data_IF_861771384873
#
_entry.id   IF_861771384873
#
_cell.length_a   1.000
_cell.length_b   1.000
_cell.length_c   1.000
_cell.angle_alpha   90.00
_cell.angle_beta   90.00
_cell.angle_gamma   90.00
#
_symmetry.space_group_name_H-M   'P 1'
#
loop_
_entity.id
_entity.type
_entity.pdbx_description
1 polymer ?
#
# COMPACT_ATOMS: atom_id res chain seq x y z
N UNK A 1 -5.77 -29.29 29.75
CA UNK A 1 -6.46 -29.48 30.61
C UNK A 1 -7.50 -28.10 29.81
N UNK A 2 -8.73 -29.05 29.71
CA UNK A 2 -10.17 -28.45 29.13
C UNK A 2 -11.25 -27.93 30.65
N UNK A 3 -11.72 -26.79 30.92
CA UNK A 3 -12.32 -26.57 31.80
C UNK A 3 -13.46 -25.75 31.72
N UNK A 4 -14.30 -25.74 31.69
CA UNK A 4 -15.64 -25.08 31.01
C UNK A 4 -15.27 -24.47 29.40
N UNK A 5 -15.18 -25.34 28.52
CA UNK A 5 -15.01 -25.12 27.22
C UNK A 5 -13.34 -24.40 27.26
N UNK A 6 -13.11 -23.93 27.85
CA UNK A 6 -11.92 -23.23 27.89
C UNK A 6 -10.50 -24.08 27.71
N UNK A 7 -9.78 -23.89 26.61
CA UNK A 7 -8.23 -24.54 26.43
C UNK A 7 -7.08 -23.92 26.58
N UNK A 8 -6.33 -24.59 27.70
CA UNK A 8 -4.76 -23.74 27.36
C UNK A 8 -3.95 -24.30 27.04
N UNK A 9 -3.01 -24.22 26.36
CA UNK A 9 -1.98 -24.33 25.28
C UNK A 9 -0.71 -23.79 25.57
N UNK A 10 0.26 -24.65 26.01
CA UNK A 10 1.45 -24.23 25.74
C UNK A 10 2.38 -24.39 25.03
N UNK A 11 3.22 -23.60 24.77
CA UNK A 11 3.99 -23.80 23.21
C UNK A 11 5.53 -23.43 24.33
N UNK A 12 6.41 -23.75 22.80
CA UNK A 12 8.07 -23.93 23.56
C UNK A 12 8.21 -22.27 22.99
N UNK A 13 9.79 -21.78 24.09
CA UNK A 13 10.03 -20.46 23.39
C UNK A 13 10.76 -20.77 22.72
N UNK A 14 11.60 -21.40 22.38
CA UNK A 14 12.59 -21.01 20.85
C UNK A 14 11.82 -21.04 19.96
N UNK A 15 12.29 -20.00 19.06
CA UNK A 15 11.69 -19.81 17.47
C UNK A 15 11.64 -20.73 16.84
N UNK A 16 12.97 -21.49 16.61
CA UNK A 16 12.34 -22.74 15.73
C UNK A 16 11.68 -23.97 16.07
N UNK A 17 11.52 -24.69 17.02
CA UNK A 17 10.74 -25.46 18.10
C UNK A 17 8.94 -24.59 17.67
N UNK A 18 9.03 -23.21 18.17
CA UNK A 18 7.35 -22.64 18.20
C UNK A 18 6.64 -22.97 16.78
N UNK A 19 7.76 -22.26 16.17
CA UNK A 19 7.48 -22.55 14.46
C UNK A 19 6.95 -24.04 14.32
N UNK A 20 8.05 -24.89 14.61
CA UNK A 20 7.08 -26.26 14.17
C UNK A 20 6.14 -27.04 14.65
N UNK A 21 5.90 -26.23 15.71
CA UNK A 21 4.95 -27.08 16.53
C UNK A 21 3.29 -26.26 16.20
N UNK A 22 4.19 -25.14 16.42
CA UNK A 22 2.25 -24.02 15.32
C UNK A 22 2.01 -24.80 14.04
N UNK A 23 3.29 -25.11 13.39
CA UNK A 23 2.62 -25.39 11.57
C UNK A 23 1.91 -27.20 11.63
N UNK A 24 2.50 -28.00 12.60
CA UNK A 24 2.49 -28.96 12.21
C UNK A 24 1.70 -30.19 13.72
N UNK A 25 0.94 -29.41 14.85
CA UNK A 25 0.39 -29.63 15.50
C UNK A 25 -0.67 -28.81 16.16
N UNK A 26 -0.05 -27.80 16.34
CA UNK A 26 -1.57 -26.80 16.82
C UNK A 26 -2.61 -26.04 15.70
N UNK A 27 -2.13 -25.91 14.48
CA UNK A 27 -3.13 -25.31 13.68
C UNK A 27 -3.64 -26.46 12.72
N UNK A 28 -3.14 -27.69 12.81
CA UNK A 28 -4.00 -28.94 12.34
C UNK A 28 -5.67 -29.34 13.15
N UNK A 29 -4.68 -29.07 14.93
CA UNK A 29 -5.58 -29.22 15.99
C UNK A 29 -6.84 -27.93 16.41
N UNK A 30 -6.51 -27.23 16.00
CA UNK A 30 -7.48 -25.85 15.48
C UNK A 30 -8.60 -25.79 14.83
N UNK A 31 -7.93 -26.40 13.50
CA UNK A 31 -9.02 -26.25 12.53
C UNK A 31 -10.00 -27.30 12.72
N UNK A 32 -10.05 -27.91 13.96
CA UNK A 32 -11.07 -29.39 13.82
C UNK A 32 -12.66 -28.05 14.27
N UNK A 33 -12.03 -27.12 15.50
CA UNK A 33 -12.67 -26.17 15.84
C UNK A 33 -13.34 -25.22 15.70
N UNK A 34 -13.00 -24.93 13.82
CA UNK A 34 -12.62 -23.53 12.92
C UNK A 34 -14.52 -23.55 12.31
N UNK A 35 -15.58 -22.80 12.88
CA UNK A 35 -17.21 -22.93 12.38
C UNK A 35 -16.63 -21.83 10.92
N UNK A 36 -15.83 -21.34 11.56
CA UNK A 36 -15.93 -19.88 10.32
C UNK A 36 -13.88 -19.39 9.95
N UNK A 37 -14.14 -18.13 9.08
CA UNK A 37 -12.84 -17.89 8.40
C UNK A 37 -12.88 -16.38 8.51
N UNK A 38 -11.77 -15.88 8.95
CA UNK A 38 -11.80 -14.04 8.70
C UNK A 38 -11.36 -14.03 6.98
N UNK A 39 -12.09 -13.20 6.52
CA UNK A 39 -11.71 -12.79 5.20
C UNK A 39 -11.18 -11.37 5.05
N UNK A 40 -10.51 -10.87 4.26
CA UNK A 40 -9.93 -9.87 3.68
C UNK A 40 -9.63 -9.29 2.52
N UNK A 41 -10.15 -7.95 2.53
CA UNK A 41 -9.74 -7.08 1.48
C UNK A 41 -8.82 -6.21 1.29
N UNK A 42 -8.26 -5.72 0.95
CA UNK A 42 -6.96 -4.98 1.35
C UNK A 42 -7.30 -3.43 0.18
N UNK A 43 -7.21 -2.25 0.12
CA UNK A 43 -7.07 -1.07 -1.06
C UNK A 43 -6.26 -0.16 -0.71
N UNK A 44 -5.23 0.01 -1.41
CA UNK A 44 -4.19 0.62 -1.53
C UNK A 44 -4.36 2.36 -1.64
N UNK A 45 -4.09 2.61 -0.89
CA UNK A 45 -4.28 4.49 -1.49
C UNK A 45 -3.08 5.23 -1.40
N UNK A 46 -2.97 5.90 -1.98
CA UNK A 46 -1.76 7.25 -2.18
C UNK A 46 -2.24 8.64 -2.51
N UNK A 47 -1.44 9.27 -2.43
CA UNK A 47 -1.18 10.96 -3.23
C UNK A 47 -2.40 11.63 -1.46
N UNK A 48 -3.05 11.22 -0.76
CA UNK A 48 -3.81 11.52 0.73
C UNK A 48 -2.75 11.05 2.07
N UNK A 49 -3.03 11.77 2.65
CA UNK A 49 -2.44 11.59 4.25
C UNK A 49 -3.37 10.49 4.86
N UNK A 50 -2.81 9.56 6.32
CA UNK A 50 -3.75 9.42 7.21
C UNK A 50 -5.10 9.71 7.66
N UNK A 51 -4.55 11.10 8.21
CA UNK A 51 -5.70 11.93 8.62
C UNK A 51 -6.95 12.69 7.36
N UNK A 52 -6.81 12.42 6.26
CA UNK A 52 -7.78 12.81 5.40
C UNK A 52 -8.31 11.68 4.85
N UNK A 53 -7.59 10.39 4.72
CA UNK A 53 -8.73 9.14 4.57
C UNK A 53 -9.47 8.57 5.67
N UNK A 54 -9.32 9.10 7.21
CA UNK A 54 -9.76 8.94 8.27
C UNK A 54 -10.96 9.76 8.15
N UNK A 55 -10.97 11.26 8.12
CA UNK A 55 -12.23 11.77 7.75
C UNK A 55 -12.80 11.38 6.41
N UNK A 56 -12.41 11.32 5.64
CA UNK A 56 -13.40 10.39 4.67
C UNK A 56 -14.14 9.24 4.71
N UNK A 57 -13.56 8.46 5.82
CA UNK A 57 -14.22 7.31 5.48
C UNK A 57 -15.04 7.13 7.72
N UNK A 58 -14.81 8.39 7.89
CA UNK A 58 -15.64 8.73 9.48
C UNK A 58 -16.75 8.03 9.49
N UNK A 59 -17.74 8.59 8.64
CA UNK A 59 -18.98 7.73 8.34
C UNK A 59 -19.14 6.13 7.96
N UNK A 60 -18.56 5.79 7.65
CA UNK A 60 -18.00 4.24 6.84
C UNK A 60 -17.44 3.09 8.51
N UNK A 61 -16.77 3.96 8.97
CA UNK A 61 -16.20 3.62 10.25
C UNK A 61 -17.22 3.32 11.22
N UNK A 62 -18.04 4.21 11.22
CA UNK A 62 -19.28 4.00 12.73
C UNK A 62 -20.67 3.25 11.98
N UNK A 63 -20.58 2.86 10.63
CA UNK A 63 -21.31 1.56 10.14
C UNK A 63 -20.91 0.45 10.49
N UNK A 64 -19.94 0.11 10.97
CA UNK A 64 -19.12 -1.12 10.90
C UNK A 64 -20.24 -2.19 12.28
N UNK A 65 -20.16 -3.33 11.58
CA UNK A 65 -21.36 -4.00 12.36
C UNK A 65 -20.48 -5.03 12.36
N UNK A 66 -20.84 -6.32 11.62
CA UNK A 66 -20.51 -7.85 11.14
C UNK A 66 -18.92 -7.61 10.35
N UNK A 67 -18.86 -6.45 8.99
CA UNK A 67 -17.57 -6.10 8.74
C UNK A 67 -16.50 -4.66 9.56
N UNK A 68 -15.29 -5.65 9.69
CA UNK A 68 -14.39 -4.22 9.96
C UNK A 68 -13.88 -3.24 9.30
N UNK A 69 -13.29 -2.48 9.59
CA UNK A 69 -12.89 -1.50 8.94
C UNK A 69 -11.15 -1.18 9.51
N UNK A 70 -10.03 -1.73 9.24
CA UNK A 70 -9.05 -0.48 9.37
C UNK A 70 -7.96 0.20 8.60
N UNK A 71 -6.87 0.87 9.27
CA UNK A 71 -5.86 1.80 8.41
C UNK A 71 -4.41 1.50 8.46
N UNK A 72 -3.67 0.70 8.10
CA UNK A 72 -2.37 0.82 8.16
C UNK A 72 -1.30 1.93 7.63
N UNK A 73 -0.44 2.52 7.99
CA UNK A 73 -0.06 3.92 7.19
C UNK A 73 1.19 2.80 7.32
N UNK A 74 1.70 3.22 5.89
CA UNK A 74 3.31 3.12 5.36
C UNK A 74 4.00 3.73 4.96
N UNK A 75 5.03 3.49 4.21
CA UNK A 75 6.07 5.02 3.33
C UNK A 75 5.29 5.52 2.29
N UNK A 76 4.50 6.56 2.26
CA UNK A 76 3.99 6.87 1.34
C UNK A 76 2.48 6.11 0.28
N UNK A 77 1.86 5.19 1.49
CA UNK A 77 1.10 4.73 0.99
C UNK A 77 0.25 4.68 2.83
N UNK A 78 -1.04 4.33 2.34
CA UNK A 78 -2.45 4.23 3.55
C UNK A 78 -3.16 2.66 2.91
N UNK A 79 -2.61 1.71 3.57
CA UNK A 79 -3.69 0.11 3.18
C UNK A 79 -5.28 0.29 4.11
N UNK A 80 -5.88 0.41 3.38
CA UNK A 80 -7.11 0.38 4.16
C UNK A 80 -8.06 -0.80 3.96
N UNK A 81 -8.28 -1.62 4.96
CA UNK A 81 -8.33 -3.52 5.13
C UNK A 81 -9.85 -3.53 5.49
N UNK A 82 -11.10 -4.17 4.72
CA UNK A 82 -12.26 -4.32 5.81
C UNK A 82 -12.12 -5.90 5.64
N UNK A 83 -12.47 -6.40 6.74
CA UNK A 83 -12.59 -7.83 7.01
C UNK A 83 -14.00 -8.54 7.40
N UNK A 84 -14.39 -9.75 7.46
CA UNK A 84 -15.80 -10.14 7.51
C UNK A 84 -15.26 -11.68 8.03
N UNK A 85 -15.64 -12.01 9.50
CA UNK A 85 -15.98 -13.19 9.84
C UNK A 85 -17.35 -14.31 9.19
N UNK A 86 -16.87 -14.84 8.42
CA UNK A 86 -18.01 -16.08 7.47
C UNK A 86 -17.41 -17.19 7.54
N UNK A 87 -18.19 -18.56 6.90
CA UNK A 87 -18.49 -19.58 6.69
C UNK A 87 -17.71 -19.69 5.59
N UNK A 88 -17.83 -19.20 4.52
CA UNK A 88 -17.55 -19.06 3.03
C UNK A 88 -17.05 -17.96 2.60
N UNK A 89 -16.20 -17.76 1.64
CA UNK A 89 -15.62 -16.66 0.48
C UNK A 89 -16.55 -15.65 0.40
N UNK A 90 -17.72 -16.41 -0.71
CA UNK A 90 -18.59 -15.68 -1.25
C UNK A 90 -19.76 -14.92 -0.07
N UNK A 91 -19.75 -15.56 0.82
CA UNK A 91 -20.39 -14.98 2.36
C UNK A 91 -19.77 -13.49 2.62
N UNK A 92 -18.57 -14.51 3.08
CA UNK A 92 -18.06 -12.70 3.27
C UNK A 92 -17.68 -11.39 2.22
N UNK A 93 -17.52 -11.78 0.88
CA UNK A 93 -17.89 -10.78 0.03
C UNK A 93 -18.97 -10.35 0.03
N UNK A 94 -19.50 -10.75 0.03
CA UNK A 94 -21.70 -10.64 -0.22
C UNK A 94 -21.59 -9.24 1.12
N UNK A 95 -20.87 -9.81 2.45
CA UNK A 95 -21.09 -9.15 3.48
C UNK A 95 -20.44 -7.51 3.27
N UNK A 96 -19.15 -7.90 2.68
CA UNK A 96 -18.16 -6.72 2.40
C UNK A 96 -18.37 -5.44 1.43
N UNK A 97 -19.51 -6.63 0.10
CA UNK A 97 -19.47 -5.06 -0.83
C UNK A 97 -20.36 -4.05 -0.41
N UNK A 98 -21.48 -3.57 0.26
CA UNK A 98 -21.33 -2.48 0.89
C UNK A 98 -20.31 -1.22 1.06
N UNK A 99 -19.86 -1.92 2.00
CA UNK A 99 -18.64 -1.03 2.37
C UNK A 99 -17.54 -0.96 1.71
N UNK A 100 -16.94 -1.89 0.79
CA UNK A 100 -16.20 -1.84 -0.64
C UNK A 100 -16.70 -0.77 -1.41
N UNK A 101 -18.06 -0.72 -1.47
CA UNK A 101 -18.57 0.27 -3.11
C UNK A 101 -18.55 1.64 -2.63
N UNK A 102 -18.89 1.81 -0.90
CA UNK A 102 -18.73 3.42 -0.28
C UNK A 102 -16.99 3.80 -0.10
N UNK A 103 -15.87 2.84 0.21
CA UNK A 103 -14.35 3.10 -0.29
C UNK A 103 -13.86 3.26 -1.59
N UNK A 104 -14.74 2.57 -2.30
CA UNK A 104 -14.22 2.80 -3.82
C UNK A 104 -14.80 4.43 -4.10
N UNK A 105 -15.57 4.99 -3.49
CA UNK A 105 -16.68 5.48 -3.92
C UNK A 105 -15.95 7.11 -3.49
N UNK A 106 -15.28 6.77 -2.24
CA UNK A 106 -14.69 7.96 -1.10
C UNK A 106 -13.73 8.33 -1.38
N UNK A 107 -12.90 7.24 -1.97
CA UNK A 107 -11.49 7.12 -2.16
C UNK A 107 -11.24 7.41 -3.58
N UNK A 108 -12.05 7.25 -4.55
CA UNK A 108 -11.87 7.40 -5.66
C UNK A 108 -10.91 7.93 -6.26
N UNK A 109 -9.66 7.78 -7.10
CA UNK A 109 -8.93 8.84 -7.82
C UNK A 109 -7.14 8.27 -6.39
N UNK A 110 -7.84 8.10 -5.93
CA UNK A 110 -6.59 7.58 -4.51
C UNK A 110 -5.94 6.44 -4.67
N UNK A 111 -7.19 5.48 -5.30
CA UNK A 111 -6.99 3.99 -4.61
C UNK A 111 -6.13 3.68 -6.30
N UNK A 112 -4.75 2.29 -5.64
CA UNK A 112 -4.09 2.14 -7.15
C UNK A 112 -4.96 0.92 -7.22
N UNK A 113 -4.91 0.74 -8.58
CA UNK A 113 -5.73 -0.82 -8.52
C UNK A 113 -5.26 -1.97 -8.53
N UNK A 114 -5.50 -3.33 -8.31
CA UNK A 114 -4.82 -4.68 -8.19
C UNK A 114 -4.19 -4.06 -6.43
N UNK A 115 -4.51 -3.21 -6.21
CA UNK A 115 -3.64 -3.19 -4.28
C UNK A 115 -1.76 -3.13 -4.38
N UNK A 116 -1.51 -2.70 -5.38
CA UNK A 116 -0.15 -2.59 -5.55
C UNK A 116 0.01 -1.89 -6.80
N UNK A 117 1.34 -0.82 -6.47
CA UNK A 117 1.72 0.32 -7.86
C UNK A 117 2.57 -0.17 -8.16
N UNK A 118 3.48 -1.20 -7.98
CA UNK A 118 4.29 -1.66 -8.64
C UNK A 118 3.97 -2.52 -9.76
N UNK A 119 2.79 -3.04 -9.27
CA UNK A 119 2.24 -4.12 -10.37
C UNK A 119 1.37 -3.32 -11.84
N UNK A 120 0.69 -2.05 -10.92
CA UNK A 120 0.11 -1.39 -11.77
C UNK A 120 1.36 -0.48 -13.15
N UNK A 121 2.37 -0.21 -12.68
CA UNK A 121 3.30 0.23 -13.36
C UNK A 121 4.15 -0.24 -13.84
N UNK A 122 4.25 -1.76 -13.86
CA UNK A 122 4.99 -2.73 -14.20
C UNK A 122 4.71 -2.87 -15.56
N UNK A 123 2.95 -2.83 -16.07
CA UNK A 123 2.48 -3.12 -17.44
C UNK A 123 2.64 -1.76 -18.15
N UNK A 124 2.96 -0.51 -17.86
CA UNK A 124 3.03 0.70 -18.62
C UNK A 124 4.68 1.18 -18.17
N UNK A 125 5.33 1.14 -17.85
CA UNK A 125 6.85 1.74 -17.07
C UNK A 125 7.67 1.71 -18.83
N UNK A 126 8.31 2.85 -19.68
CA UNK A 126 9.07 3.01 -20.20
C UNK A 126 9.63 2.89 -19.71
N UNK A 127 11.33 3.01 -20.48
CA UNK A 127 12.53 3.37 -20.20
C UNK A 127 12.78 5.20 -19.57
N UNK A 128 13.66 5.43 -18.68
CA UNK A 128 13.76 6.34 -18.06
C UNK A 128 14.98 6.62 -17.78
N UNK A 129 15.24 7.83 -18.05
CA UNK A 129 16.60 8.44 -17.82
C UNK A 129 16.73 8.81 -16.26
N UNK A 130 17.90 8.58 -15.42
CA UNK A 130 17.89 9.14 -13.73
C UNK A 130 19.31 10.18 -14.26
N UNK A 131 18.94 11.71 -13.60
CA UNK A 131 20.07 12.54 -13.93
C UNK A 131 19.99 13.18 -12.19
N UNK A 132 20.66 13.73 -11.38
CA UNK A 132 21.15 14.59 -10.34
C UNK A 132 21.35 13.89 -9.06
N UNK A 133 20.96 14.71 -7.72
CA UNK A 133 21.61 14.24 -7.02
C UNK A 133 21.16 12.97 -6.02
N UNK A 134 20.41 12.20 -6.41
CA UNK A 134 19.93 11.06 -5.61
C UNK A 134 20.63 10.16 -6.65
N UNK A 135 20.79 8.64 -5.61
CA UNK A 135 21.09 7.51 -6.19
C UNK A 135 19.52 7.09 -6.95
N UNK A 136 19.56 6.59 -7.93
CA UNK A 136 18.43 5.83 -8.45
C UNK A 136 17.59 4.56 -7.71
N UNK A 137 16.57 4.89 -6.96
CA UNK A 137 15.92 3.83 -6.12
C UNK A 137 16.43 2.91 -6.51
N UNK A 138 16.17 1.17 -6.50
CA UNK A 138 16.38 0.14 -6.61
C UNK A 138 15.27 -0.17 -7.72
N UNK A 139 13.94 -0.25 -7.26
CA UNK A 139 13.08 -0.52 -7.92
C UNK A 139 13.16 0.15 -9.23
N UNK A 140 13.92 1.30 -9.75
CA UNK A 140 13.49 1.33 -10.97
C UNK A 140 15.46 1.43 -11.65
N UNK A 141 15.74 0.68 -11.34
CA UNK A 141 17.23 0.43 -11.81
C UNK A 141 17.02 -0.30 -13.08
N UNK A 142 15.88 -1.65 -12.94
CA UNK A 142 15.42 -1.85 -14.31
C UNK A 142 15.18 -1.33 -15.93
N UNK A 143 14.73 -0.24 -15.11
CA UNK A 143 14.42 0.98 -16.32
C UNK A 143 15.28 1.83 -16.82
N UNK A 144 16.41 2.09 -16.23
CA UNK A 144 17.15 3.03 -16.38
C UNK A 144 18.00 2.60 -17.89
N UNK A 145 17.84 3.88 -18.83
CA UNK A 145 18.82 3.91 -19.82
C UNK A 145 19.16 5.04 -20.27
N UNK A 146 20.37 5.37 -20.47
CA UNK A 146 21.22 6.62 -21.12
C UNK A 146 20.39 7.51 -21.91
N UNK A 147 19.66 6.89 -22.99
CA UNK A 147 18.77 7.39 -24.00
C UNK A 147 17.78 7.35 -23.92
N UNK A 148 16.99 7.19 -22.66
CA UNK A 148 15.34 7.20 -22.88
C UNK A 148 14.96 8.96 -22.89
N UNK A 149 13.54 8.75 -23.42
CA UNK A 149 12.89 10.05 -23.62
C UNK A 149 12.56 10.44 -22.54
N UNK A 150 12.10 9.89 -21.32
CA UNK A 150 11.84 10.33 -20.25
C UNK A 150 12.81 10.34 -19.71
N UNK A 151 13.29 11.16 -18.73
CA UNK A 151 13.71 12.51 -18.16
C UNK A 151 13.31 12.12 -16.87
N UNK A 152 14.00 11.95 -15.61
CA UNK A 152 14.19 12.25 -14.62
C UNK A 152 14.89 12.49 -13.64
N UNK A 153 14.84 14.44 -13.15
CA UNK A 153 15.68 14.84 -12.87
C UNK A 153 15.64 15.42 -11.17
N UNK A 154 17.05 14.95 -10.41
CA UNK A 154 16.53 15.28 -8.77
C UNK A 154 17.42 16.39 -8.68
N UNK A 155 17.14 17.20 -7.72
CA UNK A 155 18.21 17.94 -6.84
C UNK A 155 18.15 17.88 -5.73
N UNK A 156 19.42 17.90 -4.44
CA UNK A 156 19.11 18.14 -3.26
C UNK A 156 19.61 19.76 -2.89
N UNK A 157 18.81 19.94 -2.12
CA UNK A 157 19.09 21.69 -1.50
C UNK A 157 19.03 21.73 0.10
N UNK A 158 20.32 21.97 1.02
CA UNK A 158 20.27 21.86 1.74
C UNK A 158 19.71 23.30 2.54
N UNK A 159 18.36 23.47 3.46
CA UNK A 159 17.62 24.20 4.08
C UNK A 159 17.71 23.88 4.96
N UNK A 160 16.66 25.01 6.02
CA UNK A 160 17.14 25.54 6.79
C UNK A 160 15.99 24.49 8.26
N UNK A 161 15.41 23.41 6.90
CA UNK A 161 14.36 22.38 7.81
C UNK A 161 14.47 21.03 7.91
N UNK A 162 15.55 21.08 6.77
CA UNK A 162 16.71 19.98 6.60
C UNK A 162 16.59 19.80 4.86
N UNK A 163 17.28 18.72 4.42
CA UNK A 163 16.91 18.31 2.94
C UNK A 163 16.13 18.84 2.57
N UNK A 164 15.82 19.65 1.21
CA UNK A 164 14.46 19.64 0.57
C UNK A 164 15.18 18.74 -0.73
N UNK A 165 14.73 17.62 -1.47
CA UNK A 165 14.79 17.20 -2.39
C UNK A 165 13.62 17.25 -3.49
N UNK A 166 13.93 18.31 -4.64
CA UNK A 166 13.42 18.26 -5.47
C UNK A 166 13.10 17.37 -6.86
N UNK A 167 12.48 16.79 -7.55
CA UNK A 167 12.13 16.04 -8.41
C UNK A 167 11.43 16.49 -10.38
N UNK A 168 12.12 16.61 -10.78
CA UNK A 168 11.35 17.27 -12.23
C UNK A 168 11.44 15.52 -13.07
N UNK A 169 10.09 15.66 -13.42
CA UNK A 169 10.18 14.59 -15.16
C UNK A 169 10.00 15.94 -15.81
N UNK A 170 11.18 15.63 -17.12
CA UNK A 170 10.68 15.70 -18.29
C UNK A 170 10.31 14.92 -19.30
N UNK A 171 9.54 15.01 -20.67
CA UNK A 171 9.72 14.21 -22.13
C UNK A 171 9.89 15.11 -23.22
N UNK A 172 9.98 14.69 -24.13
CA UNK A 172 9.89 15.18 -25.63
C UNK A 172 9.01 15.82 -26.16
N UNK A 173 7.89 16.26 -25.17
CA UNK A 173 6.94 17.58 -25.04
C UNK A 173 6.80 18.43 -24.15
N UNK A 174 7.89 18.57 -23.03
CA UNK A 174 8.34 19.42 -22.56
C UNK A 174 8.24 19.15 -20.96
N UNK A 175 9.02 20.29 -20.31
CA UNK A 175 8.69 20.09 -18.62
C UNK A 175 7.36 19.88 -18.37
N UNK A 176 6.83 18.67 -18.02
CA UNK A 176 5.73 19.04 -17.12
C UNK A 176 5.81 19.45 -15.65
N UNK A 177 5.58 20.99 -15.06
CA UNK A 177 5.75 21.49 -13.91
C UNK A 177 5.21 20.00 -12.62
N UNK A 178 6.09 18.88 -12.64
CA UNK A 178 5.52 17.47 -11.39
C UNK A 178 7.03 17.79 -10.30
N UNK A 179 6.82 18.67 -9.44
CA UNK A 179 6.99 18.83 -8.31
C UNK A 179 7.69 18.33 -7.38
N UNK A 180 7.86 16.97 -7.16
CA UNK A 180 7.59 16.75 -5.67
C UNK A 180 8.49 17.14 -4.92
N UNK A 181 8.03 17.57 -3.62
CA UNK A 181 9.24 18.67 -2.79
C UNK A 181 8.76 17.91 -1.48
N UNK A 182 10.03 17.04 -1.05
CA UNK A 182 10.05 16.49 0.65
C UNK A 182 10.83 17.20 1.20
N UNK A 183 10.63 16.82 2.78
CA UNK A 183 11.61 17.28 3.95
C UNK A 183 12.05 15.93 4.45
N UNK A 184 13.39 15.86 4.87
CA UNK A 184 13.55 14.03 5.76
C UNK A 184 13.57 12.76 4.79
N UNK A 185 13.36 12.80 3.62
CA UNK A 185 12.50 11.76 2.73
C UNK A 185 13.52 10.15 3.20
N UNK A 186 12.77 9.69 3.33
CA UNK A 186 13.56 8.02 3.38
C UNK A 186 13.61 7.88 1.99
N UNK A 187 14.58 6.72 1.45
CA UNK A 187 14.52 6.42 0.16
C UNK A 187 13.08 5.80 -0.45
N UNK A 188 12.61 4.83 0.96
CA UNK A 188 11.33 4.03 0.27
C UNK A 188 10.03 5.30 0.24
N UNK A 189 10.25 6.36 0.75
CA UNK A 189 9.04 7.17 0.86
C UNK A 189 9.39 7.83 -1.09
N UNK A 190 10.50 8.05 -0.87
CA UNK A 190 10.83 8.60 -2.14
C UNK A 190 10.22 7.96 -3.64
N UNK A 191 10.54 6.03 -3.33
CA UNK A 191 10.15 5.47 -4.29
C UNK A 191 8.71 5.61 -4.51
N UNK A 192 7.90 5.37 -3.40
CA UNK A 192 6.71 5.40 -3.85
C UNK A 192 5.95 6.45 -4.39
N UNK A 193 6.93 7.88 -3.82
CA UNK A 193 5.96 8.85 -4.04
C UNK A 193 6.24 9.23 -6.08
N UNK A 194 7.60 8.95 -6.21
CA UNK A 194 8.10 8.59 -7.44
C UNK A 194 7.08 7.79 -8.74
N UNK A 195 6.78 6.64 -8.03
CA UNK A 195 5.97 5.65 -8.01
C UNK A 195 4.60 5.83 -8.49
N UNK A 196 4.11 6.87 -7.61
CA UNK A 196 2.83 7.61 -7.59
C UNK A 196 2.90 8.15 -8.83
N UNK A 197 3.55 9.24 -8.72
CA UNK A 197 3.95 10.08 -10.06
C UNK A 197 3.77 9.84 -11.39
N UNK A 198 5.14 8.56 -11.48
CA UNK A 198 4.66 7.85 -13.00
C UNK A 198 3.63 7.17 -13.43
N UNK A 199 2.77 6.75 -12.57
CA UNK A 199 1.95 6.03 -12.93
C UNK A 199 0.75 6.83 -12.64
N UNK A 200 0.21 8.10 -12.72
CA UNK A 200 -0.44 9.33 -12.77
C UNK A 200 -0.32 9.80 -14.22
N UNK A 201 1.21 10.51 -14.45
CA UNK A 201 1.81 10.54 -15.64
C UNK A 201 1.50 9.80 -16.78
N UNK A 202 1.92 8.90 -16.44
CA UNK A 202 2.03 7.59 -17.97
C UNK A 202 0.56 7.22 -18.02
N UNK A 203 -0.55 7.25 -17.46
CA UNK A 203 -1.93 6.98 -17.73
C UNK A 203 -2.53 8.43 -17.76
N UNK A 204 -1.99 9.00 -18.27
CA UNK A 204 -2.66 10.64 -18.52
C UNK A 204 -3.55 10.87 -17.50
N UNK A 205 -3.82 10.39 -16.40
CA UNK A 205 -4.60 11.03 -15.31
C UNK A 205 -4.25 12.18 -14.30
N UNK A 206 -3.42 12.78 -15.37
CA UNK A 206 -2.84 14.22 -14.53
C UNK A 206 -4.11 15.41 -14.35
N UNK A 207 -4.54 16.03 -13.37
CA UNK A 207 -3.67 16.84 -12.75
C UNK A 207 -3.01 16.14 -11.32
N UNK A 208 -2.12 16.95 -11.04
CA UNK A 208 -1.67 16.75 -9.72
C UNK A 208 -2.33 17.28 -8.78
#
# INVERSE_FOLDING_TARGET
MSKDEKMIINLPGPPKEFNYVVEHSLKPYLEQYRQEQIYTEDFLVMGIGESMIDEKLTETQYKQTDVTLAMYAGEGYVRVRIANKAKTKEEAYQHMTPMRNEIETLLKGYLIPGGSIEKALKDIMVPIQFIGDIDVPTWFKPYVKEDADLVIYSKVEHVSLGDQVTIHVNNDKGFTDGMLKDYHLSMNRLTSKLQLYLYRYLKNSLPL
#
